data_IF_132792230250
#
_entry.id   IF_132792230250
#
_cell.length_a   1.000
_cell.length_b   1.000
_cell.length_c   1.000
_cell.angle_alpha   90.00
_cell.angle_beta   90.00
_cell.angle_gamma   90.00
#
_symmetry.space_group_name_H-M   'P 1'
#
loop_
_entity.id
_entity.type
_entity.pdbx_description
1 polymer ?
#
# COMPACT_ATOMS: atom_id res chain seq x y z
N UNK A 1 -34.32 -2.71 3.84
CA UNK A 1 -33.22 -3.12 5.01
C UNK A 1 -32.66 -4.39 4.92
N UNK A 2 -31.76 -4.46 4.38
CA UNK A 2 -31.07 -6.02 4.22
C UNK A 2 -30.23 -6.30 5.62
N UNK A 3 -29.96 -7.21 6.41
CA UNK A 3 -29.76 -6.81 7.61
C UNK A 3 -28.06 -8.03 6.95
N UNK A 4 -26.94 -6.80 6.79
CA UNK A 4 -25.72 -7.69 6.69
C UNK A 4 -25.17 -8.11 8.80
N UNK A 5 -24.81 -9.43 8.28
CA UNK A 5 -24.75 -10.21 9.40
C UNK A 5 -23.12 -10.03 9.78
N UNK A 6 -23.01 -9.14 10.39
CA UNK A 6 -21.76 -9.05 11.05
C UNK A 6 -22.06 -9.10 12.07
N UNK A 7 -21.64 -9.63 12.88
CA UNK A 7 -21.42 -9.57 14.60
C UNK A 7 -21.64 -8.63 15.13
N UNK A 8 -22.41 -7.72 15.51
CA UNK A 8 -22.50 -6.36 16.04
C UNK A 8 -21.38 -5.74 16.96
N UNK A 9 -20.85 -4.91 15.93
CA UNK A 9 -19.71 -4.57 16.38
C UNK A 9 -19.90 -2.83 16.85
N UNK A 10 -20.23 -2.98 18.03
CA UNK A 10 -20.20 -1.43 19.47
C UNK A 10 -19.71 -0.61 18.89
N UNK A 11 -19.84 0.21 17.94
CA UNK A 11 -18.97 1.38 17.05
C UNK A 11 -18.80 2.48 18.10
N UNK A 12 -19.72 2.74 18.83
CA UNK A 12 -19.88 3.77 20.53
C UNK A 12 -18.67 3.64 21.47
N UNK A 13 -18.12 1.85 21.05
CA UNK A 13 -17.07 1.41 22.23
C UNK A 13 -15.28 1.59 21.77
N UNK A 14 -15.67 1.65 20.43
CA UNK A 14 -14.18 1.99 19.30
C UNK A 14 -13.45 3.49 19.17
N UNK A 15 -12.64 3.34 18.60
CA UNK A 15 -11.93 4.78 18.82
C UNK A 15 -11.40 5.30 16.93
N UNK A 16 -11.91 6.31 16.62
CA UNK A 16 -10.92 7.15 15.50
C UNK A 16 -10.31 7.80 15.46
N UNK A 17 -9.25 8.34 14.81
CA UNK A 17 -9.19 9.71 15.17
C UNK A 17 -9.54 10.65 15.78
N UNK A 18 -10.73 11.11 15.68
CA UNK A 18 -11.52 11.95 16.27
C UNK A 18 -12.42 12.18 17.48
N UNK A 19 -12.35 10.81 18.27
CA UNK A 19 -12.76 10.03 19.07
C UNK A 19 -13.97 9.13 18.64
N UNK A 20 -14.73 8.59 19.95
CA UNK A 20 -15.84 7.62 19.41
C UNK A 20 -16.01 7.05 17.70
N UNK A 21 -16.38 6.16 17.43
CA UNK A 21 -16.38 5.64 15.97
C UNK A 21 -17.82 5.20 15.62
N UNK A 22 -18.86 5.89 16.51
CA UNK A 22 -20.45 5.73 16.45
C UNK A 22 -20.92 6.10 14.84
N UNK A 23 -19.90 7.31 14.74
CA UNK A 23 -20.44 7.26 13.44
C UNK A 23 -19.75 6.95 11.82
N UNK A 24 -19.18 6.13 12.13
CA UNK A 24 -18.62 5.11 10.90
C UNK A 24 -19.50 4.51 10.20
N UNK A 25 -20.38 3.56 10.88
CA UNK A 25 -21.69 2.84 10.23
C UNK A 25 -22.08 3.75 9.53
N UNK A 26 -22.72 4.83 9.39
CA UNK A 26 -22.97 6.15 8.88
C UNK A 26 -22.79 6.63 8.04
N UNK A 27 -21.17 6.84 7.68
CA UNK A 27 -20.63 6.78 6.82
C UNK A 27 -20.05 5.61 5.90
N UNK A 28 -20.42 4.78 6.35
CA UNK A 28 -20.55 3.18 5.10
C UNK A 28 -21.74 3.52 4.67
N UNK A 29 -22.75 3.53 5.12
CA UNK A 29 -24.47 3.85 4.62
C UNK A 29 -24.76 4.64 3.57
N UNK A 30 -24.00 6.07 3.88
CA UNK A 30 -23.81 7.25 2.48
C UNK A 30 -23.13 6.60 1.25
N UNK A 31 -22.77 6.01 0.98
CA UNK A 31 -21.78 4.64 -0.14
C UNK A 31 -22.72 4.40 -0.84
N UNK A 32 -23.02 5.47 -2.30
CA UNK A 32 -23.99 5.12 -3.16
C UNK A 32 -23.15 3.65 -4.31
N UNK A 33 -21.98 3.54 -4.65
CA UNK A 33 -21.22 3.31 -5.79
C UNK A 33 -20.78 4.55 -6.58
N UNK A 34 -21.68 5.63 -6.67
CA UNK A 34 -21.00 6.25 -7.55
C UNK A 34 -19.76 7.60 -7.19
N UNK A 35 -20.06 8.31 -8.23
CA UNK A 35 -18.63 9.35 -8.76
C UNK A 35 -18.68 10.50 -6.98
N UNK A 36 -20.28 10.41 -6.35
CA UNK A 36 -20.52 11.21 -5.66
C UNK A 36 -20.00 11.13 -4.29
N UNK A 37 -19.50 9.84 -4.10
CA UNK A 37 -18.50 9.03 -2.99
C UNK A 37 -17.35 9.73 -2.71
N UNK A 38 -17.08 10.41 -3.75
CA UNK A 38 -15.45 10.89 -2.96
C UNK A 38 -15.57 11.65 -1.95
N UNK A 39 -16.40 12.40 -1.72
CA UNK A 39 -16.31 13.40 -0.22
C UNK A 39 -16.47 12.23 1.00
N UNK A 40 -16.94 10.92 0.71
CA UNK A 40 -17.22 9.87 2.06
C UNK A 40 -16.12 9.30 2.13
N UNK A 41 -15.75 8.74 0.85
CA UNK A 41 -14.19 8.60 1.04
C UNK A 41 -13.31 9.08 1.48
N UNK A 42 -13.35 10.61 1.64
CA UNK A 42 -12.39 11.47 2.35
C UNK A 42 -12.96 11.31 3.80
N UNK A 43 -13.96 11.70 3.99
CA UNK A 43 -14.18 11.42 5.33
C UNK A 43 -13.91 9.78 6.03
N UNK A 44 -14.12 8.92 5.28
CA UNK A 44 -13.78 7.72 5.70
C UNK A 44 -12.25 7.19 5.93
N UNK A 45 -11.44 7.90 5.07
CA UNK A 45 -10.15 8.09 5.22
C UNK A 45 -9.37 8.56 6.54
N UNK A 46 -10.12 10.07 6.54
CA UNK A 46 -9.52 11.09 7.71
C UNK A 46 -10.35 10.03 8.69
N UNK A 47 -10.65 9.85 8.97
CA UNK A 47 -11.57 9.08 10.50
C UNK A 47 -10.74 7.64 10.70
N UNK A 48 -10.48 6.91 9.63
CA UNK A 48 -9.90 5.13 9.38
C UNK A 48 -8.73 5.41 9.71
N UNK A 49 -7.71 6.22 8.71
CA UNK A 49 -6.59 6.16 8.44
C UNK A 49 -5.70 7.37 8.26
N UNK A 50 -6.11 8.07 9.61
CA UNK A 50 -5.67 10.13 9.32
C UNK A 50 -3.99 9.81 9.17
N UNK A 51 -3.63 10.33 8.26
CA UNK A 51 -2.29 10.28 7.74
C UNK A 51 -1.06 8.97 8.32
N UNK A 52 -1.84 8.04 7.40
CA UNK A 52 -1.63 6.63 7.48
C UNK A 52 -1.84 5.66 8.77
N UNK A 53 -2.30 6.67 10.30
CA UNK A 53 -2.36 6.23 11.41
C UNK A 53 -3.77 5.17 11.06
N UNK A 54 -3.47 3.64 11.74
CA UNK A 54 -5.00 3.00 12.35
C UNK A 54 -5.51 2.94 13.50
N UNK A 55 -6.36 3.28 13.49
CA UNK A 55 -7.46 2.82 14.99
C UNK A 55 -8.18 1.44 14.86
N UNK A 56 -8.32 1.69 16.19
CA UNK A 56 -9.53 -0.04 16.55
C UNK A 56 -11.02 0.26 15.66
N UNK A 57 -11.68 1.24 15.03
CA UNK A 57 -12.03 1.47 14.26
C UNK A 57 -11.92 0.55 13.02
N UNK A 58 -10.69 1.26 12.51
CA UNK A 58 -10.38 0.72 11.18
C UNK A 58 -10.02 -0.64 10.74
N UNK A 59 -9.67 -1.80 11.67
CA UNK A 59 -9.97 -2.89 11.72
C UNK A 59 -11.11 -3.36 11.97
N UNK A 60 -12.16 -3.13 12.53
CA UNK A 60 -13.73 -3.42 12.48
C UNK A 60 -14.49 -2.98 11.21
N UNK A 61 -13.82 -2.63 10.19
CA UNK A 61 -14.25 -1.94 9.02
C UNK A 61 -13.56 -2.72 8.23
N UNK A 62 -12.60 -3.59 8.25
CA UNK A 62 -12.22 -4.60 7.15
C UNK A 62 -13.13 -5.67 6.44
N UNK A 63 -14.23 -6.02 7.62
CA UNK A 63 -15.15 -6.69 6.81
C UNK A 63 -16.25 -6.29 5.99
N UNK A 64 -16.45 -4.54 6.08
CA UNK A 64 -17.34 -3.96 4.68
C UNK A 64 -16.44 -3.35 4.17
N UNK A 65 -14.89 -3.10 4.14
CA UNK A 65 -14.29 -2.65 3.40
C UNK A 65 -14.01 -3.98 2.18
N UNK A 66 -14.54 -5.16 2.84
CA UNK A 66 -14.30 -6.82 2.03
C UNK A 66 -15.79 -6.54 1.14
N UNK A 67 -16.68 -6.13 1.75
CA UNK A 67 -17.92 -6.03 1.15
C UNK A 67 -18.23 -5.42 -0.09
N UNK A 68 -17.59 -4.03 0.13
CA UNK A 68 -17.65 -3.13 -0.94
C UNK A 68 -16.80 -3.73 -2.11
N UNK A 69 -15.36 -4.60 -1.70
CA UNK A 69 -14.11 -5.15 -2.74
C UNK A 69 -15.14 -5.68 -3.46
N UNK A 70 -15.49 -7.07 -2.62
CA UNK A 70 -16.08 -7.94 -3.42
C UNK A 70 -17.78 -7.25 -4.45
N UNK A 71 -17.65 -6.40 -4.37
CA UNK A 71 -19.63 -5.71 -4.97
C UNK A 71 -20.75 -6.17 -3.96
N UNK A 72 -20.51 -6.50 -2.86
CA UNK A 72 -21.72 -7.15 -1.97
C UNK A 72 -22.15 -5.53 -1.18
N UNK A 73 -21.63 -4.49 -1.18
CA UNK A 73 -22.18 -3.34 -0.63
C UNK A 73 -21.46 -1.91 -1.97
N UNK A 74 -22.24 -0.87 -1.47
CA UNK A 74 -21.79 0.06 -2.56
C UNK A 74 -20.87 0.84 -2.19
N UNK A 75 -20.33 1.70 -3.35
CA UNK A 75 -18.91 1.89 -2.87
C UNK A 75 -17.83 1.60 -3.89
N UNK A 76 -16.91 2.57 -4.27
CA UNK A 76 -15.65 2.24 -5.08
C UNK A 76 -14.89 0.86 -4.45
N UNK A 77 -14.64 -0.20 -5.27
CA UNK A 77 -13.58 -1.25 -4.95
C UNK A 77 -12.34 -1.22 -4.96
N UNK A 78 -11.88 -0.11 -5.53
CA UNK A 78 -10.40 0.27 -5.23
C UNK A 78 -10.38 1.29 -3.96
N UNK A 79 -11.10 2.29 -3.41
CA UNK A 79 -10.71 2.82 -2.58
C UNK A 79 -10.84 1.62 -1.31
N UNK A 80 -11.55 0.81 -1.06
CA UNK A 80 -12.11 -0.55 -0.34
C UNK A 80 -10.66 -1.16 0.22
N UNK A 81 -10.51 -1.12 -1.16
CA UNK A 81 -8.79 -2.07 -0.84
C UNK A 81 -7.96 -1.64 -0.60
N UNK A 82 -7.69 -0.47 -1.17
CA UNK A 82 -6.61 0.47 -0.61
C UNK A 82 -6.54 0.77 0.64
N UNK A 83 -7.67 0.78 1.09
CA UNK A 83 -8.41 1.62 2.80
C UNK A 83 -7.47 0.24 3.23
N UNK A 84 -8.13 -1.07 3.17
CA UNK A 84 -8.03 -2.59 3.48
C UNK A 84 -6.35 -3.05 3.72
N UNK A 85 -5.65 -2.14 2.64
CA UNK A 85 -4.68 -2.68 2.45
C UNK A 85 -3.59 -1.85 3.90
N UNK A 86 -4.04 -0.58 4.20
CA UNK A 86 -3.44 0.16 4.67
C UNK A 86 -3.19 -0.25 6.67
N UNK A 87 -4.59 -0.78 6.80
CA UNK A 87 -5.15 -1.26 7.27
C UNK A 87 -4.55 -2.85 8.27
N UNK A 88 -4.30 -3.58 6.86
CA UNK A 88 -4.01 -4.97 7.26
C UNK A 88 -1.87 -4.94 7.23
N UNK A 89 -1.58 -3.47 7.06
CA UNK A 89 -0.01 -3.84 6.86
C UNK A 89 0.35 -3.60 8.57
N UNK A 90 -0.51 -2.55 8.93
CA UNK A 90 -0.42 -2.74 10.95
C UNK A 90 -0.81 -3.30 11.37
N UNK A 91 -1.54 -4.46 11.01
CA UNK A 91 -2.19 -5.64 11.67
C UNK A 91 -1.38 -6.31 12.27
N UNK A 92 -1.05 -7.00 13.84
CA UNK A 92 -0.80 -8.06 14.45
C UNK A 92 -1.09 -9.45 13.68
N UNK A 93 -0.25 -10.35 14.33
CA UNK A 93 -0.68 -11.64 13.85
C UNK A 93 -1.89 -12.10 14.81
N UNK A 94 -2.66 -11.67 15.67
CA UNK A 94 -4.07 -12.05 16.37
C UNK A 94 -5.11 -11.10 15.65
N UNK A 95 -5.22 -9.68 14.91
CA UNK A 95 -5.91 -8.90 14.12
C UNK A 95 -6.05 -9.98 12.50
N UNK A 96 -4.92 -9.91 12.23
CA UNK A 96 -5.13 -10.69 11.09
C UNK A 96 -5.34 -12.49 10.71
N UNK A 97 -5.15 -12.99 11.76
CA UNK A 97 -5.69 -14.36 12.09
C UNK A 97 -7.34 -13.91 12.24
N UNK A 98 -7.88 -12.59 12.88
CA UNK A 98 -9.52 -12.99 13.12
C UNK A 98 -9.98 -11.84 11.50
N UNK A 99 -9.12 -11.81 11.10
CA UNK A 99 -10.13 -11.46 9.58
C UNK A 99 -9.20 -12.19 8.30
N UNK A 100 -8.55 -13.15 8.77
CA UNK A 100 -7.46 -14.09 7.40
C UNK A 100 -8.53 -14.34 6.08
N UNK A 101 -9.87 -14.65 6.74
CA UNK A 101 -11.10 -14.86 5.28
C UNK A 101 -11.19 -13.94 4.73
N UNK A 102 -11.64 -12.85 5.14
CA UNK A 102 -11.60 -11.21 4.63
C UNK A 102 -10.44 -11.01 3.85
N UNK A 103 -9.37 -11.19 4.83
CA UNK A 103 -7.68 -10.64 3.97
C UNK A 103 -7.76 -11.56 2.54
N UNK A 104 -8.00 -13.10 2.60
CA UNK A 104 -7.74 -13.42 1.28
C UNK A 104 -8.87 -12.91 -0.02
N UNK A 105 -9.91 -12.57 0.49
CA UNK A 105 -10.94 -12.09 -0.67
C UNK A 105 -10.20 -11.04 -0.81
N UNK A 106 -9.94 -10.12 -0.32
CA UNK A 106 -9.17 -8.60 -0.52
C UNK A 106 -8.27 -8.81 -1.55
N UNK A 107 -7.35 -9.86 -1.28
CA UNK A 107 -5.83 -9.62 -2.03
C UNK A 107 -6.62 -10.48 -3.13
N UNK A 108 -7.32 -11.16 -3.76
CA UNK A 108 -7.84 -11.80 -4.55
C UNK A 108 -8.59 -10.27 -5.89
N UNK A 109 -9.30 -10.03 -4.87
CA UNK A 109 -9.86 -8.45 -6.02
C UNK A 109 -8.96 -7.48 -5.58
N UNK A 110 -7.64 -7.65 -4.94
CA UNK A 110 -6.62 -6.17 -5.52
C UNK A 110 -5.81 -6.67 -6.54
N UNK A 111 -6.02 -7.88 -6.69
CA UNK A 111 -4.70 -8.58 -7.52
C UNK A 111 -5.53 -8.37 -9.64
N UNK A 112 -6.83 -8.37 -9.47
CA UNK A 112 -7.75 -8.48 -10.18
C UNK A 112 -8.01 -7.02 -10.75
N UNK A 113 -8.04 -5.74 -9.42
CA UNK A 113 -7.78 -4.29 -9.81
C UNK A 113 -6.45 -4.12 -10.25
N UNK A 114 -5.58 -4.62 -10.02
CA UNK A 114 -4.34 -4.48 -10.74
C UNK A 114 -3.93 -3.90 -12.28
N UNK A 115 -4.68 -4.99 -12.88
CA UNK A 115 -5.00 -4.88 -14.43
C UNK A 115 -6.19 -3.60 -15.18
N UNK A 116 -6.85 -3.28 -14.35
CA UNK A 116 -7.68 -2.51 -14.29
C UNK A 116 -7.20 -0.76 -14.18
N UNK A 117 -6.24 -0.69 -13.59
CA UNK A 117 -5.33 0.62 -13.61
C UNK A 117 -5.29 1.69 -15.04
N UNK A 118 -5.76 2.43 -14.81
CA UNK A 118 -5.13 3.18 -16.22
C UNK A 118 -3.65 3.45 -16.24
N UNK A 119 -3.05 3.49 -17.44
CA UNK A 119 -2.25 4.13 -17.46
C UNK A 119 -1.08 5.01 -16.83
N UNK A 120 -2.21 5.93 -17.24
CA UNK A 120 -1.99 7.45 -16.65
C UNK A 120 -2.00 7.62 -15.00
N UNK A 121 -2.15 6.28 -14.68
CA UNK A 121 -2.33 6.30 -13.08
C UNK A 121 -1.32 5.14 -12.05
N UNK A 122 -0.11 5.83 -12.28
CA UNK A 122 1.05 4.59 -11.89
C UNK A 122 1.41 4.74 -10.56
N UNK A 123 0.77 6.00 -9.28
CA UNK A 123 0.47 5.96 -8.07
C UNK A 123 -0.60 4.87 -7.79
N UNK A 124 -1.01 4.94 -8.55
CA UNK A 124 -2.70 3.68 -7.92
C UNK A 124 -2.33 2.55 -8.10
N UNK A 125 -1.49 1.95 -9.37
CA UNK A 125 -0.83 0.51 -9.52
C UNK A 125 0.05 0.82 -7.87
N UNK A 126 0.98 1.28 -8.23
CA UNK A 126 1.80 1.12 -6.14
C UNK A 126 1.35 0.42 -5.23
N UNK A 127 0.29 1.76 -4.86
CA UNK A 127 -0.36 1.50 -3.81
C UNK A 127 -1.19 0.08 -3.89
N UNK A 128 -1.93 -0.07 -4.85
CA UNK A 128 -2.88 -1.59 -4.85
C UNK A 128 -1.54 -2.80 -5.08
N UNK A 129 -0.51 -2.59 -5.54
CA UNK A 129 0.34 -3.54 -5.39
C UNK A 129 0.92 -3.66 -4.06
N UNK A 130 1.19 -2.64 -3.01
CA UNK A 130 1.20 -2.35 -2.29
C UNK A 130 0.58 -3.08 -1.12
N UNK A 131 -0.57 -2.68 -1.14
CA UNK A 131 -2.01 -3.11 -0.71
C UNK A 131 -2.12 -4.85 -0.84
N UNK A 132 -1.97 -5.24 -2.00
CA UNK A 132 -1.90 -7.05 -2.15
C UNK A 132 -0.95 -7.42 -1.40
N UNK A 133 0.51 -6.80 -1.15
CA UNK A 133 1.72 -7.48 -0.32
C UNK A 133 1.49 -7.55 1.04
N UNK A 134 0.79 -6.70 1.08
CA UNK A 134 0.29 -6.59 2.94
C UNK A 134 -0.83 -7.42 3.34
N UNK A 135 -1.74 -7.85 1.91
CA UNK A 135 -2.85 -9.34 2.24
C UNK A 135 -2.09 -10.03 2.54
N UNK A 136 -0.87 -10.46 1.61
CA UNK A 136 0.26 -11.67 1.68
C UNK A 136 0.67 -11.59 3.00
N UNK A 137 1.07 -10.39 3.95
CA UNK A 137 1.82 -10.69 5.09
C UNK A 137 3.50 -10.50 4.84
N UNK A 138 3.87 -9.88 3.28
CA UNK A 138 5.26 -9.46 3.01
C UNK A 138 5.48 -8.39 3.99
N UNK A 139 7.15 -8.86 4.54
CA UNK A 139 7.79 -7.65 5.11
C UNK A 139 8.02 -6.64 4.33
N UNK A 140 8.11 -5.44 5.36
CA UNK A 140 8.89 -4.43 4.70
C UNK A 140 7.93 -3.51 3.39
N UNK A 141 8.22 -4.63 2.48
CA UNK A 141 7.27 -3.94 1.54
C UNK A 141 5.64 -3.61 1.21
N UNK A 142 4.97 -3.84 2.20
CA UNK A 142 3.60 -3.92 2.51
C UNK A 142 3.72 -3.04 3.01
N UNK A 143 4.25 -2.03 2.80
CA UNK A 143 3.95 -0.14 3.56
C UNK A 143 5.64 0.97 3.31
N UNK A 144 6.13 0.28 2.20
CA UNK A 144 7.90 0.78 1.63
C UNK A 144 7.62 0.78 0.22
N UNK A 145 6.71 0.08 -0.30
CA UNK A 145 6.68 0.50 -1.70
C UNK A 145 6.43 1.42 -2.86
N UNK A 146 5.44 2.26 -1.69
CA UNK A 146 5.46 3.49 -1.91
C UNK A 146 6.77 4.69 -2.27
N UNK A 147 7.74 4.06 -1.58
CA UNK A 147 9.17 4.47 -1.91
C UNK A 147 10.09 4.82 -3.90
N UNK A 148 8.78 4.14 -4.26
CA UNK A 148 8.59 3.97 -5.73
C UNK A 148 8.17 5.96 -6.60
N UNK A 149 7.41 5.93 -5.88
CA UNK A 149 6.69 7.26 -5.91
C UNK A 149 7.43 8.50 -5.43
N UNK A 150 8.21 8.56 -4.23
CA UNK A 150 9.14 9.81 -3.60
C UNK A 150 10.12 9.75 -3.46
N UNK A 151 10.72 10.74 -3.18
CA UNK A 151 12.28 10.88 -3.09
C UNK A 151 12.47 10.18 -1.67
N UNK A 152 13.46 9.66 -1.01
CA UNK A 152 13.75 8.89 0.39
C UNK A 152 15.12 8.84 0.86
N UNK A 153 15.55 8.92 1.63
CA UNK A 153 17.15 8.56 2.69
C UNK A 153 17.13 6.89 2.47
N UNK A 154 18.46 6.69 2.37
CA UNK A 154 19.36 5.65 2.93
C UNK A 154 20.55 5.94 3.23
N UNK A 155 20.93 5.08 4.33
CA UNK A 155 22.56 5.30 4.82
C UNK A 155 23.30 4.78 3.82
N UNK A 156 24.56 5.03 3.86
CA UNK A 156 25.40 4.50 3.22
C UNK A 156 26.15 3.63 4.12
N UNK A 157 26.21 1.94 3.83
CA UNK A 157 26.99 1.07 4.49
C UNK A 157 28.50 1.18 5.13
N UNK A 158 28.88 2.08 4.06
CA UNK A 158 30.35 1.95 4.84
C UNK A 158 30.83 4.04 5.36
N UNK A 159 30.15 4.15 4.90
CA UNK A 159 30.22 5.92 5.46
C UNK A 159 29.51 6.65 6.52
N UNK A 160 28.30 5.92 6.38
CA UNK A 160 27.48 6.73 7.26
C UNK A 160 26.33 7.71 6.61
N UNK A 161 26.98 8.20 5.45
CA UNK A 161 26.57 9.31 4.80
C UNK A 161 25.00 9.13 4.71
N UNK A 162 23.85 9.85 4.74
CA UNK A 162 22.65 10.09 3.95
C UNK A 162 22.80 10.39 2.20
N UNK A 163 22.32 8.73 1.72
CA UNK A 163 22.24 9.06 0.36
C UNK A 163 20.71 9.47 0.18
N UNK A 164 20.43 10.11 -0.63
CA UNK A 164 19.15 10.42 -1.49
C UNK A 164 19.06 9.07 -2.58
N UNK A 165 17.56 8.97 -2.81
CA UNK A 165 17.38 7.94 -3.39
C UNK A 165 16.20 8.06 -4.11
N UNK A 166 15.80 8.67 -5.22
CA UNK A 166 14.34 8.65 -6.52
C UNK A 166 14.57 7.95 -7.24
N UNK A 167 13.80 6.66 -7.47
CA UNK A 167 13.91 6.10 -8.75
C UNK A 167 12.50 6.01 -9.22
N UNK A 168 11.69 6.55 -9.48
CA UNK A 168 10.04 6.92 -10.21
C UNK A 168 10.06 7.85 -11.35
N UNK A 169 9.43 8.87 -11.09
CA UNK A 169 9.27 9.70 -12.28
C UNK A 169 10.61 10.33 -12.95
N UNK A 170 10.73 11.46 -12.00
CA UNK A 170 11.66 12.27 -11.70
C UNK A 170 13.34 12.14 -11.08
N UNK A 171 13.63 10.73 -11.93
CA UNK A 171 14.47 10.50 -11.40
C UNK A 171 16.40 10.90 -11.54
N UNK A 172 16.02 11.74 -12.56
CA UNK A 172 16.73 12.64 -13.55
C UNK A 172 17.10 13.93 -12.39
N UNK A 173 16.13 14.42 -11.81
CA UNK A 173 16.89 15.35 -10.90
C UNK A 173 17.41 14.69 -8.97
N UNK A 174 17.85 13.74 -9.24
CA UNK A 174 18.65 13.33 -8.29
C UNK A 174 19.52 13.37 -8.10
N UNK A 175 20.44 13.68 -7.41
CA UNK A 175 22.39 14.12 -8.08
C UNK A 175 22.83 12.38 -7.65
N UNK A 176 22.22 11.32 -6.75
CA UNK A 176 22.87 10.04 -6.84
C UNK A 176 22.97 9.21 -7.54
N UNK A 177 23.91 9.09 -8.14
CA UNK A 177 24.12 7.64 -9.24
C UNK A 177 23.49 6.34 -8.85
N UNK A 178 22.20 6.39 -9.67
CA UNK A 178 21.90 4.94 -9.45
C UNK A 178 21.68 3.65 -10.29
N UNK A 179 22.16 2.70 -10.12
CA UNK A 179 22.34 1.70 -11.29
C UNK A 179 21.20 1.02 -11.43
N UNK A 180 20.35 0.67 -12.10
CA UNK A 180 19.24 -0.09 -12.29
C UNK A 180 19.62 -1.71 -12.51
N UNK A 181 18.84 -2.16 -11.68
CA UNK A 181 19.11 -4.26 -11.88
C UNK A 181 19.01 -4.25 -13.11
N UNK A 182 19.12 -5.34 -14.07
CA UNK A 182 18.96 -6.12 -14.79
C UNK A 182 17.50 -6.49 -15.00
N UNK A 183 16.53 -6.72 -15.99
CA UNK A 183 15.34 -7.05 -15.51
C UNK A 183 15.00 -8.89 -15.26
N UNK A 184 16.52 -9.54 -15.80
CA UNK A 184 16.62 -11.08 -16.06
C UNK A 184 16.93 -11.12 -14.39
N UNK A 185 18.21 -10.13 -14.18
CA UNK A 185 18.78 -10.56 -12.49
C UNK A 185 18.02 -10.06 -11.42
N UNK A 186 16.69 -9.27 -11.51
CA UNK A 186 16.02 -9.15 -10.28
C UNK A 186 15.59 -10.44 -9.96
N UNK A 187 15.40 -10.78 -8.24
CA UNK A 187 15.10 -11.29 -7.41
C UNK A 187 13.96 -11.39 -6.58
N UNK A 188 13.41 -12.33 -5.64
CA UNK A 188 12.35 -12.04 -4.63
C UNK A 188 10.92 -11.21 -5.11
N UNK A 189 10.98 -9.93 -4.31
CA UNK A 189 9.92 -8.87 -4.32
C UNK A 189 10.34 -8.37 -5.42
N UNK A 190 11.52 -7.96 -5.95
CA UNK A 190 11.90 -7.10 -7.10
C UNK A 190 11.22 -7.37 -8.43
N UNK A 191 11.38 -8.89 -8.51
CA UNK A 191 11.11 -9.62 -9.52
C UNK A 191 9.41 -10.06 -9.54
N UNK A 192 8.48 -9.81 -8.75
CA UNK A 192 7.33 -10.07 -8.52
C UNK A 192 6.80 -8.43 -8.82
N UNK A 193 7.66 -7.54 -8.49
CA UNK A 193 6.94 -6.73 -8.75
C UNK A 193 7.00 -6.03 -10.09
N UNK A 194 8.18 -6.23 -10.39
CA UNK A 194 8.38 -6.14 -12.14
C UNK A 194 7.53 -6.71 -12.91
N UNK A 195 7.19 -7.92 -12.91
CA UNK A 195 6.34 -8.71 -13.65
C UNK A 195 5.01 -8.58 -13.09
N UNK A 196 4.82 -8.09 -11.85
CA UNK A 196 3.15 -7.28 -11.87
C UNK A 196 2.72 -6.22 -12.58
N UNK A 197 4.04 -5.45 -12.78
CA UNK A 197 3.99 -3.88 -13.29
C UNK A 197 3.86 -4.20 -15.28
N UNK A 198 4.14 -4.72 -15.68
CA UNK A 198 4.73 -5.54 -17.08
C UNK A 198 3.63 -6.24 -17.58
N UNK A 199 3.17 -7.21 -16.61
CA UNK A 199 1.87 -8.30 -16.99
C UNK A 199 0.50 -6.89 -16.87
N UNK A 200 0.37 -5.63 -15.70
CA UNK A 200 -0.85 -4.32 -15.67
C UNK A 200 -0.21 -4.18 -17.89
N UNK A 201 0.79 -3.84 -18.01
CA UNK A 201 1.22 -2.80 -18.90
C UNK A 201 1.66 -1.84 -18.20
N UNK A 202 2.19 -1.56 -17.43
CA UNK A 202 3.10 -0.26 -16.58
C UNK A 202 4.05 -0.26 -16.72
N UNK A 203 4.80 -0.74 -17.99
CA UNK A 203 6.52 -0.43 -18.27
C UNK A 203 7.28 0.83 -17.53
N UNK A 204 6.71 2.21 -17.23
CA UNK A 204 7.41 2.80 -16.44
C UNK A 204 7.33 2.77 -14.71
N UNK A 205 6.50 1.77 -14.46
CA UNK A 205 6.92 1.04 -12.69
C UNK A 205 7.47 0.35 -12.67
N UNK A 206 7.53 -0.77 -14.07
CA UNK A 206 8.34 -1.77 -14.20
C UNK A 206 9.98 -1.39 -14.09
N UNK A 207 10.10 -0.01 -14.90
CA UNK A 207 11.20 0.54 -15.15
C UNK A 207 11.77 1.22 -13.75
N UNK A 208 10.99 1.49 -12.22
CA UNK A 208 11.37 2.05 -11.49
C UNK A 208 11.75 1.22 -10.54
N UNK A 209 10.88 0.14 -10.46
CA UNK A 209 11.26 -1.00 -9.59
C UNK A 209 12.81 -1.72 -10.16
N UNK A 210 13.20 -1.43 -11.00
CA UNK A 210 14.60 -1.59 -11.57
C UNK A 210 15.48 -1.19 -10.69
N UNK A 211 15.03 0.26 -10.48
CA UNK A 211 15.95 0.89 -9.82
C UNK A 211 15.72 1.27 -8.09
N UNK A 212 14.20 0.85 -7.74
CA UNK A 212 14.77 0.68 -6.48
C UNK A 212 15.59 -0.81 -5.87
N UNK A 213 15.38 -1.97 -7.18
CA UNK A 213 15.57 -2.78 -6.20
C UNK A 213 17.33 -3.44 -7.09
N UNK A 214 17.89 -2.31 -7.51
CA UNK A 214 19.45 -2.12 -8.14
C UNK A 214 19.80 -1.54 -7.20
N UNK A 215 20.98 -0.74 -7.53
CA UNK A 215 22.25 0.15 -6.54
C UNK A 215 22.79 1.18 -6.80
N UNK A 216 22.53 2.08 -5.57
CA UNK A 216 23.47 3.53 -5.95
C UNK A 216 24.86 3.73 -5.21
N UNK A 217 25.22 4.31 -5.87
CA UNK A 217 26.41 4.96 -5.45
C UNK A 217 26.54 6.39 -4.80
N UNK A 218 27.40 5.99 -3.71
CA UNK A 218 27.27 7.42 -2.45
C UNK A 218 28.74 8.14 -3.24
N UNK A 219 27.69 9.53 -3.06
CA UNK A 219 28.39 10.57 -3.41
C UNK A 219 29.65 10.57 -2.39
N UNK A 220 29.74 10.80 -1.24
CA UNK A 220 31.11 11.07 -0.02
C UNK A 220 31.74 9.68 -0.61
N UNK A 221 31.64 8.49 -0.79
CA UNK A 221 32.79 7.63 -0.66
C UNK A 221 32.90 6.61 -1.76
N UNK A 222 31.62 6.83 -2.98
CA UNK A 222 31.91 6.12 -3.92
C UNK A 222 32.00 5.40 -3.51
N UNK A 223 31.01 4.09 -2.47
CA UNK A 223 30.69 2.91 -2.34
C UNK A 223 30.07 2.61 -3.07
N UNK A 224 29.56 1.57 -4.23
CA UNK A 224 28.25 0.87 -4.20
C UNK A 224 27.61 0.09 -3.57
N UNK A 225 26.28 0.36 -3.59
CA UNK A 225 25.39 -0.79 -2.39
C UNK A 225 24.16 -0.86 -3.25
N UNK A 226 23.48 -1.89 -2.44
CA UNK A 226 21.92 -2.17 -2.68
C UNK A 226 20.60 -1.15 -2.14
N UNK A 227 20.04 -0.78 -2.36
CA UNK A 227 19.60 0.25 -2.06
C UNK A 227 17.98 -0.72 -1.53
N UNK A 228 17.45 -1.56 -2.15
CA UNK A 228 16.47 -2.44 -1.59
C UNK A 228 16.77 -3.01 -0.20
N UNK A 229 18.38 -3.78 -0.28
CA UNK A 229 18.74 -4.29 0.85
C UNK A 229 18.51 -3.42 2.36
N UNK A 230 19.39 -2.41 2.31
CA UNK A 230 19.50 -0.89 2.85
C UNK A 230 18.35 -0.67 3.35
N UNK A 231 16.84 -0.48 3.06
CA UNK A 231 15.59 -0.13 2.62
C UNK A 231 15.44 -1.42 3.67
N UNK A 232 15.34 -2.26 3.48
CA UNK A 232 15.04 -3.87 4.74
C UNK A 232 15.90 -3.66 5.90
N UNK A 233 16.91 -3.30 5.66
CA UNK A 233 18.37 -3.27 7.27
C UNK A 233 17.78 -2.24 7.90
N UNK A 234 17.12 -0.94 7.66
CA UNK A 234 16.73 -0.17 8.26
C UNK A 234 15.55 0.14 8.87
N UNK A 235 14.87 -0.89 8.46
CA UNK A 235 13.32 -1.33 8.80
C UNK A 235 12.90 -2.35 9.49
N UNK A 236 14.63 -3.19 10.17
CA UNK A 236 14.65 -4.17 11.41
C UNK A 236 14.26 -2.99 12.32
N UNK A 237 14.14 -3.93 13.43
CA UNK A 237 14.02 -2.88 14.83
C UNK A 237 15.16 -3.00 15.75
#
# INVERSE_FOLDING_TARGET
MRDMAHPTVDWSRLRHAYGPADDVPGLFDRLTGGREDERVWHDLWSALCHQGTVYEASYAALPLLADIAAGRAPGDRRQAVLMAGLIVAEADAARRSHHASRITELASVAHACLSDVPAAEPETFVYLAQSLLAFEGVPVWSSRLDLLLEEFEVECPECEAAVCVLPGEYADECDTELHPASPDGLTGIGARVHAMALGAGRREVADWATRLFGHATCPECETRFGISENVIGQAAP
#
